data_IF_265063600862
#
_entry.id   IF_265063600862
#
_cell.length_a   1.000
_cell.length_b   1.000
_cell.length_c   1.000
_cell.angle_alpha   90.00
_cell.angle_beta   90.00
_cell.angle_gamma   90.00
#
_symmetry.space_group_name_H-M   'P 1'
#
loop_
_entity.id
_entity.type
_entity.pdbx_description
1 polymer ?
#
# COMPACT_ATOMS: atom_id res chain seq x y z
N UNK A 1 -1.47 -6.11 44.16
CA UNK A 1 -2.09 -6.58 43.40
C UNK A 1 -2.84 -7.81 44.16
N UNK A 2 -4.40 -7.94 43.67
CA UNK A 2 -4.56 -9.15 44.31
C UNK A 2 -4.64 -10.58 43.36
N UNK A 3 -4.79 -11.92 43.84
CA UNK A 3 -4.49 -12.89 43.08
C UNK A 3 -5.67 -13.05 42.03
N UNK A 4 -6.93 -12.42 42.68
CA UNK A 4 -8.22 -12.59 41.62
C UNK A 4 -7.78 -11.17 40.82
N UNK A 5 -7.18 -9.87 41.15
CA UNK A 5 -7.09 -9.26 40.22
C UNK A 5 -6.15 -9.33 38.63
N UNK A 6 -5.15 -10.62 39.00
CA UNK A 6 -4.35 -10.98 37.86
C UNK A 6 -4.57 -12.22 37.26
N UNK A 7 -5.53 -12.72 38.01
CA UNK A 7 -6.65 -14.17 36.79
C UNK A 7 -7.10 -13.30 36.32
N UNK A 8 -8.16 -11.96 36.80
CA UNK A 8 -8.85 -11.24 35.73
C UNK A 8 -8.21 -10.90 34.70
N UNK A 9 -6.92 -10.13 34.83
CA UNK A 9 -6.21 -9.61 34.04
C UNK A 9 -6.00 -10.42 32.78
N UNK A 10 -5.61 -11.56 33.76
CA UNK A 10 -5.18 -12.96 32.37
C UNK A 10 -6.28 -13.32 31.37
N UNK A 11 -7.61 -13.46 32.09
CA UNK A 11 -8.68 -13.76 31.24
C UNK A 11 -9.19 -12.59 30.72
N UNK A 12 -9.12 -11.44 30.88
CA UNK A 12 -8.45 -10.32 29.69
C UNK A 12 -8.05 -10.51 28.49
N UNK A 13 -6.89 -10.41 29.15
CA UNK A 13 -6.10 -10.38 27.90
C UNK A 13 -5.84 -11.40 26.97
N UNK A 14 -6.37 -12.89 27.58
CA UNK A 14 -6.66 -13.91 26.71
C UNK A 14 -7.66 -13.46 25.67
N UNK A 15 -8.35 -13.30 26.19
CA UNK A 15 -10.15 -12.63 25.30
C UNK A 15 -9.87 -11.81 24.56
N UNK A 16 -9.12 -10.91 24.44
CA UNK A 16 -8.74 -9.94 23.96
C UNK A 16 -7.91 -10.23 22.80
N UNK A 17 -6.78 -11.21 23.32
CA UNK A 17 -5.67 -11.62 21.81
C UNK A 17 -6.68 -12.45 21.23
N UNK A 18 -7.71 -13.39 21.68
CA UNK A 18 -8.39 -14.06 20.63
C UNK A 18 -9.10 -13.81 19.76
N UNK A 19 -9.63 -12.19 20.23
CA UNK A 19 -10.62 -11.46 19.59
C UNK A 19 -9.53 -10.88 18.73
N UNK A 20 -8.51 -10.35 18.81
CA UNK A 20 -7.40 -9.68 18.06
C UNK A 20 -6.85 -9.99 16.96
N UNK A 21 -7.46 -11.79 17.32
CA UNK A 21 -6.76 -12.59 16.50
C UNK A 21 -7.69 -12.92 15.25
N UNK A 22 -8.88 -13.43 15.95
CA UNK A 22 -10.35 -13.14 14.70
C UNK A 22 -10.27 -12.40 13.96
N UNK A 23 -10.45 -11.21 14.48
CA UNK A 23 -10.46 -9.77 13.64
C UNK A 23 -9.37 -9.71 12.73
N UNK A 24 -7.97 -10.23 12.77
CA UNK A 24 -7.58 -10.12 12.10
C UNK A 24 -7.50 -10.99 10.81
N UNK A 25 -7.41 -12.00 10.97
CA UNK A 25 -8.13 -12.78 10.03
C UNK A 25 -9.06 -12.17 8.45
N UNK A 26 -10.53 -11.90 9.70
CA UNK A 26 -11.62 -11.81 9.20
C UNK A 26 -11.53 -10.80 7.98
N UNK A 27 -10.70 -9.36 8.51
CA UNK A 27 -10.22 -8.18 8.01
C UNK A 27 -9.32 -8.92 6.31
N UNK A 28 -8.69 -9.70 6.82
CA UNK A 28 -7.47 -10.37 5.80
C UNK A 28 -6.20 -10.05 6.22
N UNK A 29 -5.11 -10.60 6.20
CA UNK A 29 -3.67 -10.73 6.27
C UNK A 29 -2.84 -10.55 5.91
N UNK A 30 -3.03 -10.24 4.49
CA UNK A 30 -2.46 -9.48 3.43
C UNK A 30 -1.45 -10.74 3.50
N UNK A 31 0.56 -10.42 2.71
CA UNK A 31 1.25 -11.20 2.94
C UNK A 31 1.70 -11.95 3.91
N UNK A 32 0.65 -11.91 4.63
CA UNK A 32 0.84 -12.80 6.51
C UNK A 32 0.41 -13.73 6.42
N UNK A 33 0.93 -15.07 6.81
CA UNK A 33 0.14 -16.39 6.65
C UNK A 33 -0.94 -16.38 7.73
N UNK A 34 -1.90 -16.53 7.59
CA UNK A 34 -3.16 -16.25 8.48
C UNK A 34 -3.01 -17.67 9.24
N UNK A 35 -2.37 -17.53 10.68
CA UNK A 35 -1.92 -18.74 11.10
C UNK A 35 -1.19 -17.61 12.58
N UNK A 36 -1.31 -18.24 13.48
CA UNK A 36 -1.14 -18.05 14.93
C UNK A 36 0.63 -17.47 14.96
N UNK A 37 2.00 -18.31 13.78
CA UNK A 37 2.75 -17.64 13.75
C UNK A 37 2.74 -16.33 13.03
N UNK A 38 2.23 -16.73 12.31
CA UNK A 38 1.67 -15.12 11.79
C UNK A 38 1.25 -13.82 12.15
N UNK A 39 0.48 -14.28 13.11
CA UNK A 39 -0.07 -13.29 14.37
C UNK A 39 1.08 -13.01 15.32
N UNK A 40 1.92 -13.90 15.84
CA UNK A 40 3.08 -13.21 16.19
C UNK A 40 4.03 -12.28 15.39
N UNK A 41 4.04 -12.88 14.25
CA UNK A 41 4.85 -11.59 13.93
C UNK A 41 4.44 -10.20 13.93
N UNK A 42 3.08 -10.69 13.05
CA UNK A 42 2.32 -9.12 13.80
C UNK A 42 2.80 -8.24 14.86
N UNK A 43 2.59 -8.47 15.91
CA UNK A 43 2.92 -8.47 16.91
C UNK A 43 3.68 -7.96 17.45
N UNK A 44 5.03 -8.94 16.84
CA UNK A 44 6.59 -8.19 17.01
C UNK A 44 6.53 -6.95 15.72
N UNK A 45 6.09 -6.58 15.26
CA UNK A 45 6.29 -5.68 13.87
C UNK A 45 5.66 -4.65 14.46
N UNK A 46 4.29 -4.67 15.04
CA UNK A 46 3.41 -3.47 15.94
C UNK A 46 4.41 -2.97 17.17
N UNK A 47 5.09 -4.12 17.25
CA UNK A 47 5.71 -3.26 18.98
C UNK A 47 7.11 -2.91 18.52
N UNK A 48 8.01 -3.14 17.23
CA UNK A 48 9.21 -2.70 17.02
C UNK A 48 8.35 -1.03 16.37
N UNK A 49 7.50 -1.12 15.41
CA UNK A 49 6.43 0.93 15.26
C UNK A 49 6.33 1.31 16.14
N UNK A 50 5.48 0.67 17.46
CA UNK A 50 5.30 1.33 18.93
C UNK A 50 7.22 2.35 19.06
N UNK A 51 8.02 1.66 19.07
CA UNK A 51 9.45 2.25 19.39
C UNK A 51 10.18 2.86 18.29
N UNK A 52 9.56 2.68 17.33
CA UNK A 52 10.18 3.85 16.40
C UNK A 52 9.30 4.91 16.38
N UNK A 53 9.73 6.14 16.83
CA UNK A 53 9.32 7.76 16.63
C UNK A 53 9.20 7.94 15.19
N UNK A 54 9.23 7.79 14.29
CA UNK A 54 9.41 7.91 12.99
C UNK A 54 7.88 7.86 12.76
N UNK A 55 7.42 9.37 11.66
CA UNK A 55 6.23 9.63 11.20
C UNK A 55 6.11 9.38 9.62
N UNK A 56 5.26 8.21 9.48
CA UNK A 56 5.22 7.49 7.82
C UNK A 56 4.72 8.66 7.24
N UNK A 57 4.24 9.80 7.29
CA UNK A 57 3.66 10.97 6.36
C UNK A 57 5.25 11.98 6.53
N UNK A 58 5.72 12.22 7.19
CA UNK A 58 7.39 12.43 6.95
C UNK A 58 7.99 11.94 5.49
N UNK A 59 8.32 12.64 4.76
CA UNK A 59 9.01 12.50 3.52
C UNK A 59 10.75 13.30 3.63
N UNK A 60 10.84 14.00 4.59
CA UNK A 60 12.09 14.16 4.66
C UNK A 60 12.99 13.21 4.52
N UNK A 61 13.12 11.92 4.48
CA UNK A 61 13.95 11.16 4.46
C UNK A 61 14.56 10.30 3.27
N UNK A 62 13.17 11.00 2.09
CA UNK A 62 13.23 10.32 0.60
C UNK A 62 14.08 11.60 0.24
N UNK A 63 14.71 11.21 -0.97
CA UNK A 63 15.57 12.24 -2.39
C UNK A 63 14.33 12.76 -2.10
N UNK A 64 15.48 14.01 -2.36
CA UNK A 64 14.92 15.67 -3.24
C UNK A 64 15.35 15.65 -4.61
N UNK A 65 16.03 14.76 -4.98
CA UNK A 65 16.11 14.23 -6.52
C UNK A 65 16.41 13.55 -6.97
N UNK A 66 16.79 12.87 -8.28
CA UNK A 66 16.10 11.88 -8.82
C UNK A 66 15.57 11.70 -9.78
N UNK A 67 15.13 10.42 -10.48
CA UNK A 67 13.91 10.16 -11.67
C UNK A 67 12.71 10.61 -11.39
N UNK A 68 12.08 11.21 -12.21
CA UNK A 68 10.37 11.48 -12.09
C UNK A 68 9.78 10.83 -13.09
N UNK A 69 8.59 11.03 -12.26
CA UNK A 69 7.43 9.96 -13.89
C UNK A 69 6.09 10.82 -13.68
N UNK A 70 5.89 11.60 -12.55
CA UNK A 70 4.75 12.12 -12.34
C UNK A 70 4.96 13.29 -13.05
N UNK A 71 3.36 13.56 -14.36
CA UNK A 71 3.86 14.71 -15.44
C UNK A 71 3.03 15.93 -14.88
N UNK A 72 4.07 16.62 -13.87
CA UNK A 72 3.77 17.54 -13.03
C UNK A 72 3.15 17.48 -11.58
N UNK A 73 3.05 18.64 -10.56
CA UNK A 73 3.11 18.71 -9.32
C UNK A 73 1.38 17.97 -9.02
N UNK A 74 1.49 16.90 -8.21
CA UNK A 74 0.02 16.76 -7.90
C UNK A 74 -0.87 17.78 -6.76
N UNK A 75 -2.24 17.92 -7.20
CA UNK A 75 -2.96 18.99 -6.40
C UNK A 75 -2.59 18.07 -4.76
N UNK A 76 -2.92 19.05 -4.12
CA UNK A 76 -3.23 18.54 -2.44
C UNK A 76 -4.37 18.34 -2.73
N UNK A 77 -4.38 16.56 -1.79
CA UNK A 77 -5.08 16.22 -1.32
C UNK A 77 -6.29 16.84 -0.97
N UNK A 78 -7.89 16.94 -1.63
CA UNK A 78 -8.69 17.72 -0.60
C UNK A 78 -9.39 16.93 0.50
N UNK A 79 -10.15 17.68 1.53
CA UNK A 79 -10.29 16.69 3.00
C UNK A 79 -9.36 16.27 3.66
N UNK A 80 -8.07 15.99 3.29
CA UNK A 80 -6.69 15.56 3.72
C UNK A 80 -6.91 14.38 3.84
N UNK A 81 -5.75 13.49 4.77
CA UNK A 81 -5.79 12.25 4.88
C UNK A 81 -6.57 11.54 5.45
N UNK A 82 -6.96 10.05 5.06
CA UNK A 82 -7.66 9.54 5.98
C UNK A 82 -7.11 8.99 7.12
N UNK A 83 -8.29 8.18 7.91
CA UNK A 83 -7.89 7.41 9.05
C UNK A 83 -6.71 6.25 8.56
N UNK A 84 -5.64 6.05 9.48
CA UNK A 84 -5.45 4.38 9.20
C UNK A 84 -5.85 3.66 10.14
N UNK A 85 -5.76 2.49 10.05
CA UNK A 85 -6.11 0.99 11.06
C UNK A 85 -4.94 1.56 11.76
N UNK A 86 -5.33 0.92 13.03
CA UNK A 86 -4.34 0.68 14.23
C UNK A 86 -3.41 -0.49 14.40
N UNK A 87 -3.61 -1.33 13.16
CA UNK A 87 -2.61 -2.36 12.99
C UNK A 87 -1.61 -2.03 12.00
N UNK A 88 -0.44 -2.49 11.85
CA UNK A 88 0.89 -2.20 11.20
C UNK A 88 0.87 -2.77 9.76
N UNK A 89 0.31 -4.46 10.00
CA UNK A 89 0.13 -4.94 8.44
C UNK A 89 -1.33 -5.29 8.70
N UNK A 90 -1.98 -6.24 7.98
CA UNK A 90 -1.99 -5.49 6.56
C UNK A 90 -1.93 -4.39 6.84
N UNK A 91 -1.12 -3.01 5.79
CA UNK A 91 -1.35 -1.71 6.23
C UNK A 91 -2.79 -1.51 5.37
N UNK A 92 -3.32 -0.28 5.97
CA UNK A 92 -4.84 -0.42 5.72
C UNK A 92 -5.13 0.80 6.20
N UNK A 93 -5.93 1.62 5.63
CA UNK A 93 -6.80 2.82 6.30
C UNK A 93 -7.96 2.32 6.69
N UNK A 94 -8.90 3.09 7.23
CA UNK A 94 -10.12 2.59 7.70
C UNK A 94 -10.94 3.05 6.68
N UNK A 95 -11.57 2.58 6.24
CA UNK A 95 -12.36 2.02 4.78
C UNK A 95 -13.72 3.53 4.99
N UNK A 96 -13.67 4.31 3.73
CA UNK A 96 -14.10 5.91 3.61
C UNK A 96 -15.31 5.70 2.22
N UNK A 97 -16.20 6.27 2.58
CA UNK A 97 -17.36 6.08 0.92
C UNK A 97 -16.57 6.56 -0.05
N UNK A 98 -17.01 6.02 -0.75
CA UNK A 98 -16.15 6.27 -2.39
C UNK A 98 -17.65 6.01 -3.24
N UNK A 99 -17.82 6.79 -4.47
CA UNK A 99 -18.81 7.27 -5.07
C UNK A 99 -18.59 5.71 -5.96
N UNK A 100 -19.90 5.16 -6.36
CA UNK A 100 -20.10 4.21 -7.28
C UNK A 100 -19.08 3.80 -8.29
N UNK A 101 -19.30 4.46 -9.21
CA UNK A 101 -18.94 4.99 -10.38
C UNK A 101 -17.38 5.03 -9.96
N UNK A 102 -17.02 5.83 -9.65
CA UNK A 102 -15.01 6.19 -8.84
C UNK A 102 -14.38 4.87 -8.37
N UNK A 103 -15.48 3.73 -7.82
CA UNK A 103 -15.43 2.66 -7.38
C UNK A 103 -14.94 2.03 -8.82
N UNK A 104 -15.77 1.68 -9.59
CA UNK A 104 -15.94 1.20 -10.50
C UNK A 104 -14.92 1.40 -11.35
N UNK A 105 -14.15 2.53 -11.82
CA UNK A 105 -13.15 3.29 -12.54
C UNK A 105 -11.89 2.74 -11.86
N UNK A 106 -11.63 3.02 -10.66
CA UNK A 106 -10.86 2.51 -9.90
C UNK A 106 -10.24 1.03 -9.93
N UNK A 107 -11.16 0.15 -10.06
CA UNK A 107 -11.22 -0.93 -9.75
C UNK A 107 -11.13 -1.77 -11.43
N UNK A 108 -11.40 -0.45 -12.54
CA UNK A 108 -11.10 -0.91 -13.86
C UNK A 108 -9.42 -0.12 -14.24
N UNK A 109 -8.88 0.36 -13.73
CA UNK A 109 -7.09 1.10 -13.89
C UNK A 109 -6.51 0.05 -14.42
N UNK A 110 -6.76 -0.78 -13.41
CA UNK A 110 -5.48 -1.99 -13.83
C UNK A 110 -5.58 -2.90 -15.15
N UNK A 111 -6.81 -2.71 -15.41
CA UNK A 111 -7.63 -3.54 -16.73
C UNK A 111 -7.50 -2.59 -17.72
N UNK A 112 -7.62 -1.20 -17.84
CA UNK A 112 -7.27 -0.44 -19.06
C UNK A 112 -5.42 -0.10 -19.27
N UNK A 113 -5.17 0.05 -18.25
CA UNK A 113 -3.49 -0.02 -18.29
C UNK A 113 -3.03 -1.31 -18.97
N UNK A 114 -3.15 -2.36 -19.17
CA UNK A 114 -3.16 -3.74 -19.32
C UNK A 114 -3.75 -3.89 -21.07
N UNK A 115 -4.64 -3.18 -21.38
CA UNK A 115 -5.11 -2.84 -22.44
C UNK A 115 -4.07 -2.36 -23.61
N UNK A 116 -3.70 -0.68 -22.93
CA UNK A 116 -3.22 0.58 -23.31
C UNK A 116 -1.69 -0.21 -23.35
N UNK A 117 -1.32 -1.05 -23.01
CA UNK A 117 0.23 -1.02 -22.66
C UNK A 117 0.57 -2.88 -22.77
N UNK A 118 -0.17 -3.53 -23.28
CA UNK A 118 -0.18 -5.20 -23.39
C UNK A 118 1.28 -5.76 -23.90
N UNK A 119 2.33 -4.46 -24.11
CA UNK A 119 3.86 -4.84 -24.46
C UNK A 119 4.64 -4.66 -22.89
N UNK A 120 4.20 -4.86 -22.22
CA UNK A 120 4.66 -4.09 -20.76
C UNK A 120 4.28 -4.75 -19.50
N UNK A 121 2.90 -4.65 -19.76
CA UNK A 121 2.26 -5.07 -18.43
C UNK A 121 2.23 -6.84 -18.43
N UNK A 122 1.50 -6.67 -17.16
CA UNK A 122 1.11 -8.04 -16.82
C UNK A 122 0.00 -8.09 -15.58
N UNK A 123 -0.95 -9.02 -16.13
CA UNK A 123 -1.42 -9.23 -14.52
C UNK A 123 -1.33 -10.72 -13.53
N UNK A 124 -1.16 -10.34 -12.40
CA UNK A 124 -0.99 -12.10 -11.43
C UNK A 124 -1.55 -11.34 -9.78
N UNK A 125 -1.99 -12.63 -9.55
CA UNK A 125 -1.50 -12.59 -7.61
C UNK A 125 -0.79 -11.56 -7.64
N UNK A 126 -0.89 -10.65 -6.38
CA UNK A 126 -0.13 -10.00 -5.68
C UNK A 126 0.19 -10.93 -5.03
N UNK A 127 1.70 -11.12 -4.69
CA UNK A 127 2.68 -11.49 -4.18
C UNK A 127 3.52 -10.36 -2.77
N UNK A 128 2.66 -9.17 -3.04
CA UNK A 128 3.45 -8.85 -2.00
C UNK A 128 1.95 -8.19 -0.62
N UNK A 129 0.37 -9.20 -1.31
CA UNK A 129 -1.17 -9.38 -0.69
C UNK A 129 -1.11 -10.86 -0.41
N UNK A 130 -0.38 -11.52 -0.71
CA UNK A 130 -0.53 -12.88 -0.07
C UNK A 130 -0.97 -13.67 -1.31
N UNK A 131 -1.29 -13.11 -2.27
CA UNK A 131 -2.16 -13.50 -3.43
C UNK A 131 -4.01 -13.46 -3.22
N UNK A 132 -4.30 -13.02 -2.73
CA UNK A 132 -5.29 -12.48 -2.00
C UNK A 132 -6.11 -11.54 -3.04
N UNK A 133 -5.42 -10.83 -4.17
CA UNK A 133 -6.11 -9.75 -4.70
C UNK A 133 -5.40 -9.93 -5.94
N UNK A 134 -5.17 -9.16 -7.21
CA UNK A 134 -4.52 -9.10 -8.30
C UNK A 134 -3.53 -7.53 -8.04
N UNK A 135 -2.62 -7.70 -8.79
CA UNK A 135 -1.48 -6.70 -8.64
C UNK A 135 -1.02 -6.43 -10.30
N UNK A 136 -1.09 -5.29 -11.07
CA UNK A 136 -0.11 -5.26 -12.05
C UNK A 136 1.17 -5.20 -11.69
N UNK A 137 2.10 -6.14 -12.73
CA UNK A 137 3.40 -6.45 -13.26
C UNK A 137 3.62 -5.59 -14.52
N UNK A 138 5.22 -5.42 -13.99
CA UNK A 138 5.99 -5.18 -15.45
C UNK A 138 6.41 -6.63 -16.09
N UNK A 139 6.08 -6.78 -17.44
CA UNK A 139 6.76 -8.25 -18.10
C UNK A 139 8.24 -8.39 -17.93
N UNK A 140 8.69 -9.75 -17.98
CA UNK A 140 10.04 -9.65 -17.54
C UNK A 140 10.94 -9.66 -18.75
N UNK A 141 10.58 -9.60 -20.22
CA UNK A 141 11.22 -9.40 -21.36
C UNK A 141 11.36 -7.91 -21.89
N UNK A 142 10.54 -6.65 -20.98
CA UNK A 142 10.85 -5.73 -21.37
C UNK A 142 12.72 -5.44 -21.66
N UNK A 143 12.74 -4.39 -22.35
CA UNK A 143 14.22 -4.49 -22.67
C UNK A 143 14.69 -3.11 -21.41
N UNK A 144 13.65 -2.09 -20.69
CA UNK A 144 13.67 -0.83 -20.16
C UNK A 144 13.75 -1.23 -18.65
N UNK A 145 13.52 -2.29 -18.07
CA UNK A 145 13.08 -3.14 -16.94
C UNK A 145 14.30 -2.00 -16.00
N UNK A 146 13.46 -1.29 -15.25
CA UNK A 146 14.20 -1.00 -13.74
C UNK A 146 14.59 -2.12 -13.20
N UNK A 147 15.78 -2.16 -12.61
CA UNK A 147 16.49 -3.22 -11.55
C UNK A 147 15.95 -2.76 -10.84
N UNK A 148 15.93 -1.71 -9.96
CA UNK A 148 14.90 -1.33 -8.63
C UNK A 148 13.28 -1.89 -8.28
N UNK A 149 13.19 -2.24 -9.38
CA UNK A 149 11.37 -3.08 -9.56
C UNK A 149 11.66 -4.63 -8.80
N UNK A 150 12.75 -5.19 -9.27
CA UNK A 150 13.54 -6.23 -8.60
C UNK A 150 12.91 -6.67 -6.97
N UNK A 151 13.15 -5.28 -6.39
CA UNK A 151 13.42 -5.66 -4.72
C UNK A 151 11.28 -5.89 -4.67
N UNK A 152 10.44 -5.52 -5.12
CA UNK A 152 9.12 -5.94 -5.41
C UNK A 152 9.08 -7.29 -6.29
N UNK A 153 9.61 -8.15 -6.92
CA UNK A 153 9.54 -9.00 -8.02
C UNK A 153 8.86 -8.11 -9.09
N UNK A 154 8.99 -7.27 -9.75
CA UNK A 154 8.27 -5.98 -10.76
C UNK A 154 7.56 -6.45 -10.58
N UNK A 155 6.44 -6.28 -9.22
CA UNK A 155 4.93 -5.92 -8.79
C UNK A 155 4.98 -4.15 -8.90
N UNK A 156 3.89 -3.60 -9.27
CA UNK A 156 4.06 -2.24 -10.01
C UNK A 156 2.80 -1.57 -9.12
N UNK A 157 1.63 -1.86 -8.94
CA UNK A 157 0.65 -1.78 -7.74
C UNK A 157 -0.38 -2.73 -7.84
N UNK A 158 -0.99 -2.60 -7.11
CA UNK A 158 -2.22 -3.38 -6.31
C UNK A 158 -3.48 -2.78 -5.15
N UNK A 159 -4.78 -2.85 -5.75
CA UNK A 159 -5.73 -1.93 -5.07
C UNK A 159 -6.21 -3.17 -3.97
N UNK A 160 -6.40 -2.34 -2.78
CA UNK A 160 -6.92 -3.49 -1.30
C UNK A 160 -8.15 -3.89 -1.81
N UNK A 161 -9.12 -4.70 -1.73
CA UNK A 161 -10.31 -4.69 -1.83
C UNK A 161 -11.23 -4.28 -0.92
N UNK A 162 -10.79 -4.07 0.63
CA UNK A 162 -11.13 -4.49 2.04
C UNK A 162 -11.71 -2.52 1.79
N UNK A 163 -10.99 -1.67 1.50
CA UNK A 163 -10.66 -0.08 1.77
C UNK A 163 -10.04 0.91 0.59
N UNK A 164 -9.90 -0.08 -0.37
CA UNK A 164 -9.93 0.42 -1.86
C UNK A 164 -8.58 1.83 -2.04
N UNK A 165 -8.05 1.18 -0.71
CA UNK A 165 -6.60 2.00 -0.85
C UNK A 165 -5.82 1.09 -2.05
N UNK A 166 -4.54 1.98 -2.27
CA UNK A 166 -3.27 0.88 -3.17
C UNK A 166 -1.99 0.93 -2.62
N UNK A 167 -0.76 -0.26 -2.72
CA UNK A 167 0.18 -0.06 -2.74
C UNK A 167 0.43 -0.03 -3.97
N UNK A 168 1.94 1.03 -4.26
CA UNK A 168 2.81 1.63 -5.46
C UNK A 168 3.91 1.06 -5.34
N UNK A 169 4.25 1.31 -6.25
CA UNK A 169 5.91 1.25 -6.29
C UNK A 169 6.80 2.30 -7.18
N UNK A 170 6.83 3.65 -6.61
CA UNK A 170 7.02 4.38 -6.92
C UNK A 170 8.53 5.06 -7.12
N UNK A 171 8.94 5.80 -7.88
CA UNK A 171 11.07 6.55 -7.81
C UNK A 171 10.53 7.23 -6.00
N UNK A 172 11.81 7.36 -5.71
CA UNK A 172 12.06 8.00 -4.20
C UNK A 172 11.42 9.48 -4.42
N UNK A 173 11.43 9.77 -5.36
CA UNK A 173 10.94 11.31 -6.07
C UNK A 173 9.56 11.10 -5.99
N UNK A 174 9.10 10.81 -6.92
CA UNK A 174 7.61 10.65 -7.20
C UNK A 174 6.67 10.54 -5.96
N UNK A 175 7.55 9.53 -5.00
CA UNK A 175 6.73 8.89 -3.41
C UNK A 175 6.86 10.31 -2.81
N UNK A 176 7.94 10.81 -2.95
CA UNK A 176 8.04 12.14 -2.01
C UNK A 176 7.00 13.43 -1.98
N UNK A 177 6.99 13.66 -3.74
CA UNK A 177 5.89 14.35 -3.56
C UNK A 177 4.08 13.67 -3.64
N UNK A 178 4.02 12.51 -3.81
CA UNK A 178 2.84 11.72 -3.45
C UNK A 178 2.12 12.00 -1.93
N UNK A 179 3.53 11.93 -1.19
CA UNK A 179 3.34 12.01 0.70
C UNK A 179 3.10 13.31 0.51
N UNK A 180 4.00 14.29 0.53
CA UNK A 180 3.75 15.87 0.40
C UNK A 180 2.78 16.57 0.05
N UNK A 181 2.05 16.02 -0.73
CA UNK A 181 0.65 16.15 -1.99
C UNK A 181 -0.72 15.34 -0.81
N UNK A 182 -0.15 15.34 -0.01
CA UNK A 182 -1.43 14.13 0.93
C UNK A 182 -1.99 13.13 0.48
N UNK A 183 -1.25 12.65 -0.43
CA UNK A 183 -1.88 10.95 -1.29
C UNK A 183 -1.69 9.95 -0.54
N UNK A 184 -0.99 9.94 -0.14
CA UNK A 184 -0.30 8.30 0.38
C UNK A 184 0.91 8.58 1.92
N UNK A 185 1.03 7.53 2.54
CA UNK A 185 2.12 7.38 3.35
C UNK A 185 3.31 6.41 3.27
N UNK A 186 4.56 6.49 3.60
CA UNK A 186 5.58 5.30 3.57
C UNK A 186 4.93 3.97 3.75
N UNK A 187 5.45 3.21 3.35
CA UNK A 187 5.26 1.80 4.05
C UNK A 187 5.87 1.21 5.51
N UNK A 188 5.38 0.97 6.16
CA UNK A 188 5.70 1.01 8.17
C UNK A 188 7.15 0.15 8.14
N UNK A 189 7.36 -0.71 7.16
CA UNK A 189 8.29 -2.37 7.37
C UNK A 189 9.33 -1.98 6.53
N UNK A 190 10.06 -1.11 6.97
CA UNK A 190 11.41 -0.63 6.14
C UNK A 190 11.99 -1.88 5.22
N UNK A 191 11.88 -2.95 6.06
CA UNK A 191 12.58 -4.37 5.90
C UNK A 191 12.06 -5.13 4.57
N UNK A 192 10.88 -4.73 4.28
CA UNK A 192 10.11 -5.31 3.78
C UNK A 192 9.38 -4.82 2.51
N UNK A 193 9.81 -3.30 2.44
CA UNK A 193 9.48 -2.85 1.01
C UNK A 193 10.56 -1.98 0.72
N UNK A 194 11.13 -1.15 -0.44
CA UNK A 194 11.67 0.06 -0.41
C UNK A 194 11.13 1.28 -0.30
N UNK A 195 12.17 2.43 -0.39
CA UNK A 195 11.61 3.47 -0.24
C UNK A 195 10.46 4.14 -0.90
N UNK A 196 10.08 3.94 -2.11
CA UNK A 196 9.29 3.99 -3.40
C UNK A 196 8.14 3.14 -2.87
N UNK A 197 7.65 2.54 -2.02
CA UNK A 197 6.65 1.75 -2.20
C UNK A 197 5.74 2.29 -0.96
N UNK A 198 4.75 2.71 -1.30
CA UNK A 198 4.10 3.70 -0.88
C UNK A 198 2.78 2.89 -0.59
N UNK A 199 1.50 3.27 0.22
CA UNK A 199 0.64 3.09 0.49
C UNK A 199 -0.28 4.61 -0.22
N UNK A 200 -0.91 4.60 -1.51
CA UNK A 200 -1.86 5.17 -1.86
C UNK A 200 -3.28 5.39 -1.40
N UNK A 201 -3.87 6.64 -0.99
CA UNK A 201 -5.53 6.12 -0.22
C UNK A 201 -6.14 6.02 -0.96
N UNK A 202 -7.32 5.43 -0.88
CA UNK A 202 -8.42 5.34 -1.94
C UNK A 202 -9.16 6.44 -2.17
N UNK A 203 -9.38 7.52 -3.54
CA UNK A 203 -10.02 7.81 -3.79
C UNK A 203 -11.59 7.68 -3.43
N UNK A 204 -12.35 9.11 -3.19
CA UNK A 204 -13.73 9.69 -3.01
C UNK A 204 -14.41 9.37 -4.28
N UNK A 205 -14.16 10.25 -5.33
CA UNK A 205 -14.67 10.94 -6.01
C UNK A 205 -14.00 10.87 -7.48
N UNK A 206 -14.43 11.04 -8.97
CA UNK A 206 -13.47 10.65 -9.92
C UNK A 206 -12.61 11.68 -10.39
N UNK A 207 -12.39 12.61 -9.58
CA UNK A 207 -11.40 13.72 -10.02
C UNK A 207 -10.29 13.07 -8.83
N UNK A 208 -10.60 12.14 -8.07
CA UNK A 208 -9.40 11.88 -6.92
C UNK A 208 -9.24 10.46 -8.25
N UNK A 209 -9.65 9.48 -8.50
CA UNK A 209 -9.13 8.64 -9.28
C UNK A 209 -8.40 9.18 -10.67
N UNK A 210 -8.60 10.16 -11.17
CA UNK A 210 -7.86 10.61 -12.09
C UNK A 210 -6.11 10.91 -11.90
N UNK A 211 -6.41 11.45 -10.45
CA UNK A 211 -5.15 11.88 -9.45
C UNK A 211 -4.37 10.56 -8.96
N UNK A 212 -5.07 9.09 -8.75
CA UNK A 212 -4.67 7.82 -8.36
C UNK A 212 -4.15 6.82 -9.86
N UNK A 213 -5.08 7.49 -10.75
CA UNK A 213 -4.24 7.11 -11.95
C UNK A 213 -3.24 7.66 -12.59
N UNK A 214 -3.42 8.96 -12.66
CA UNK A 214 -1.82 9.68 -12.62
C UNK A 214 -0.44 8.86 -11.70
N UNK A 215 -0.66 8.39 -10.76
CA UNK A 215 0.42 8.26 -9.78
C UNK A 215 0.76 6.68 -10.09
N UNK A 216 -0.06 6.06 -10.59
CA UNK A 216 -0.02 4.38 -11.21
C UNK A 216 0.42 4.45 -12.54
N UNK A 217 0.41 5.45 -13.49
CA UNK A 217 1.17 5.49 -14.33
C UNK A 217 2.18 5.68 -14.38
N UNK A 218 2.97 6.63 -13.41
CA UNK A 218 4.30 6.72 -13.02
C UNK A 218 4.59 5.55 -12.02
N UNK A 219 4.22 4.82 -11.53
CA UNK A 219 4.79 3.67 -11.04
C UNK A 219 4.88 2.76 -12.09
N UNK A 220 4.14 2.60 -13.20
CA UNK A 220 4.22 1.70 -14.78
C UNK A 220 5.68 1.98 -15.49
N UNK A 221 5.94 4.06 -15.45
CA UNK A 221 7.06 4.06 -15.94
C UNK A 221 8.50 3.74 -15.06
N UNK A 222 8.24 4.30 -13.78
CA UNK A 222 9.33 4.23 -12.92
C UNK A 222 10.06 2.59 -12.95
N UNK A 223 9.02 1.00 -12.95
CA UNK A 223 8.96 0.06 -12.56
C UNK A 223 9.55 -0.32 -13.83
N UNK A 224 9.07 -0.03 -15.13
CA UNK A 224 9.03 -0.37 -16.53
C UNK A 224 10.47 -0.21 -17.25
N UNK A 225 10.55 1.14 -17.07
CA UNK A 225 11.80 2.00 -17.55
C UNK A 225 10.84 2.49 -18.85
N UNK A 226 9.89 1.70 -19.21
CA UNK A 226 9.04 3.04 -20.58
C UNK A 226 8.23 4.22 -19.69
N UNK A 227 8.40 5.25 -21.35
CA UNK A 227 7.37 5.90 -21.17
C UNK A 227 5.97 5.70 -21.56
N UNK A 228 5.37 6.41 -21.03
CA UNK A 228 3.36 5.78 -21.49
C UNK A 228 3.41 7.08 -22.22
N UNK A 229 2.96 6.75 -23.63
CA UNK A 229 2.65 7.92 -24.61
C UNK A 229 0.96 8.09 -24.65
#
# INVERSE_FOLDING_TARGET
>A
MSAIALVLLGVIGTVWVSKDYDDWKAFGTGGTPPNKKGYIKMRKVWLKRLLQHDDLRDASTLPTDGPRYLNGPLPHRRGGRPQMMERVLPHRQKPEGIDPEARERLHSLVAKLLLDHPKILKLGPSKTEGGAGDAIYAKDDVPTLNHAGAAMGYEIAHVHLADNSLHMYLSPLDARAVIESEWGERFPVKELGPPGWVMVYAPRDNAEVDVVESIMKAAVEWVTGAILL
#
